data_IF_802842213739
#
_entry.id   IF_802842213739
#
_cell.length_a   1.000
_cell.length_b   1.000
_cell.length_c   1.000
_cell.angle_alpha   90.00
_cell.angle_beta   90.00
_cell.angle_gamma   90.00
#
_symmetry.space_group_name_H-M   'P 1'
#
loop_
_entity.id
_entity.type
_entity.pdbx_description
1 polymer ?
#
# COMPACT_ATOMS: atom_id res chain seq x y z
N UNK A 1 16.11 2.71 -5.10
CA UNK A 1 15.07 3.45 -4.62
C UNK A 1 14.15 4.48 -4.97
N UNK A 2 12.74 3.63 -4.87
CA UNK A 2 11.30 4.38 -5.67
C UNK A 2 10.61 4.84 -4.59
N UNK A 3 11.32 5.85 -3.40
CA UNK A 3 10.58 6.91 -2.84
C UNK A 3 11.32 8.28 -3.27
N UNK A 4 11.45 8.18 -4.08
CA UNK A 4 12.38 9.70 -4.63
C UNK A 4 11.30 10.38 -4.65
N UNK A 5 11.34 11.45 -3.60
CA UNK A 5 11.25 13.01 -4.01
C UNK A 5 9.83 13.49 -5.30
N UNK A 6 8.95 13.69 -5.02
CA UNK A 6 7.85 14.33 -6.34
C UNK A 6 8.28 15.66 -6.86
N UNK A 7 9.85 15.78 -7.67
CA UNK A 7 9.83 16.67 -8.22
C UNK A 7 9.83 16.91 -9.86
N UNK A 8 9.58 17.63 -10.54
CA UNK A 8 9.56 18.43 -12.01
C UNK A 8 10.18 17.62 -12.76
N UNK A 9 11.61 17.74 -12.35
CA UNK A 9 12.93 17.59 -12.45
C UNK A 9 13.41 16.15 -11.97
N UNK A 10 13.97 15.43 -12.67
CA UNK A 10 15.04 14.47 -12.32
C UNK A 10 16.26 14.49 -11.46
N UNK A 11 16.84 13.90 -10.39
CA UNK A 11 18.20 14.91 -10.28
C UNK A 11 19.02 15.21 -11.01
N UNK A 12 19.11 14.90 -12.61
CA UNK A 12 19.71 14.27 -13.68
C UNK A 12 19.33 15.85 -14.28
N UNK A 13 18.28 16.49 -14.18
CA UNK A 13 17.38 17.83 -14.92
C UNK A 13 16.83 16.55 -16.05
N UNK A 14 16.98 15.65 -15.77
CA UNK A 14 15.75 14.77 -16.91
C UNK A 14 14.21 14.67 -16.78
N UNK A 15 13.88 14.47 -17.88
CA UNK A 15 12.00 14.32 -17.88
C UNK A 15 11.65 12.92 -18.35
N UNK A 16 10.87 11.68 -17.54
CA UNK A 16 10.35 10.51 -17.87
C UNK A 16 11.41 9.63 -16.85
N UNK A 17 11.96 8.96 -18.08
CA UNK A 17 12.94 7.78 -17.61
C UNK A 17 14.01 8.09 -16.80
N UNK A 18 14.18 7.43 -15.56
CA UNK A 18 15.13 7.61 -14.46
C UNK A 18 16.08 6.48 -14.22
N UNK A 19 17.45 6.28 -14.03
CA UNK A 19 18.73 5.30 -13.46
C UNK A 19 18.90 5.78 -12.34
N UNK A 20 18.29 4.73 -11.10
CA UNK A 20 18.40 5.04 -9.93
C UNK A 20 20.30 4.58 -9.28
N UNK A 21 20.80 5.04 -8.49
CA UNK A 21 22.29 5.14 -7.83
C UNK A 21 22.63 3.40 -7.95
N UNK A 22 21.62 2.15 -7.21
CA UNK A 22 21.62 0.78 -7.85
C UNK A 22 21.55 0.96 -9.29
N UNK A 23 21.59 1.08 -10.30
CA UNK A 23 21.44 1.13 -11.24
C UNK A 23 20.06 0.27 -12.26
N UNK A 24 18.81 0.81 -11.35
CA UNK A 24 17.34 0.22 -11.84
C UNK A 24 17.22 1.12 -12.68
N UNK A 25 16.07 1.01 -13.47
CA UNK A 25 14.87 1.78 -14.53
C UNK A 25 13.60 2.05 -13.49
N UNK A 26 13.58 3.28 -13.35
CA UNK A 26 12.42 3.86 -12.81
C UNK A 26 11.31 4.59 -13.31
N UNK A 27 9.95 4.32 -13.56
CA UNK A 27 9.49 5.26 -14.60
C UNK A 27 8.72 5.65 -13.48
N UNK A 28 8.95 7.42 -14.04
CA UNK A 28 7.70 8.16 -13.56
C UNK A 28 7.06 9.19 -14.53
N UNK A 29 5.67 9.28 -14.20
CA UNK A 29 5.02 10.08 -14.88
C UNK A 29 4.33 11.05 -14.60
N UNK A 30 4.67 12.35 -14.58
CA UNK A 30 4.30 13.44 -14.36
C UNK A 30 3.87 13.66 -13.02
N UNK A 31 4.12 14.98 -12.45
CA UNK A 31 3.86 16.15 -12.05
C UNK A 31 4.26 17.42 -12.81
N UNK A 32 2.77 18.40 -13.31
CA UNK A 32 3.53 19.18 -13.58
C UNK A 32 3.80 20.57 -13.22
N UNK A 33 4.36 20.40 -11.79
CA UNK A 33 4.92 21.41 -10.98
C UNK A 33 5.63 20.66 -10.16
N UNK A 34 6.70 21.25 -9.13
CA UNK A 34 7.33 20.56 -7.74
C UNK A 34 6.36 20.81 -7.12
N UNK A 35 6.05 19.34 -6.53
CA UNK A 35 5.39 20.25 -5.38
C UNK A 35 6.56 20.95 -4.23
N UNK A 36 5.66 21.40 -2.90
CA UNK A 36 6.52 22.36 -2.46
C UNK A 36 7.44 21.38 -1.38
N UNK A 37 8.76 21.52 -1.01
CA UNK A 37 10.02 21.01 -0.45
C UNK A 37 8.83 20.35 1.15
N UNK A 38 7.82 20.35 1.28
CA UNK A 38 7.45 19.14 2.39
C UNK A 38 7.91 18.00 2.90
N UNK A 39 8.54 17.23 2.22
CA UNK A 39 8.83 15.95 2.33
C UNK A 39 10.39 16.06 2.05
N UNK A 40 11.00 17.32 1.67
CA UNK A 40 12.77 16.87 1.30
C UNK A 40 13.46 17.27 2.89
N UNK A 41 12.41 17.52 4.23
CA UNK A 41 12.95 16.87 5.71
C UNK A 41 12.33 15.56 6.04
N UNK A 42 11.51 15.20 5.56
CA UNK A 42 11.12 13.75 6.06
C UNK A 42 11.41 12.75 6.09
N UNK A 43 12.52 12.22 6.83
CA UNK A 43 13.36 10.75 6.95
C UNK A 43 12.18 9.95 7.23
N UNK A 44 12.98 8.75 7.03
CA UNK A 44 11.85 7.48 7.09
C UNK A 44 12.62 7.02 8.96
N UNK A 45 11.55 6.75 9.49
CA UNK A 45 12.21 6.93 11.21
C UNK A 45 12.07 5.45 11.25
N UNK A 46 13.13 4.77 12.32
CA UNK A 46 12.95 4.00 13.15
C UNK A 46 13.01 4.16 14.65
N UNK A 47 12.08 3.98 15.45
CA UNK A 47 11.75 4.09 16.77
C UNK A 47 12.86 6.01 17.00
N UNK A 48 11.71 6.43 15.93
CA UNK A 48 11.86 7.97 16.12
C UNK A 48 13.51 8.63 15.50
N UNK A 49 14.27 7.68 15.47
CA UNK A 49 15.55 7.78 14.67
C UNK A 49 15.54 8.03 12.96
N UNK A 50 15.94 8.79 12.76
CA UNK A 50 16.53 8.60 10.93
C UNK A 50 17.06 7.59 10.71
N UNK A 51 16.38 6.60 9.64
CA UNK A 51 17.47 5.65 9.04
C UNK A 51 17.14 5.82 7.54
N UNK A 52 18.53 4.98 7.16
CA UNK A 52 18.19 4.91 5.53
C UNK A 52 17.51 3.62 4.64
N UNK A 53 17.00 3.95 3.68
CA UNK A 53 15.66 2.37 3.92
C UNK A 53 16.69 2.19 2.33
N UNK A 54 16.96 1.17 1.74
CA UNK A 54 18.05 0.85 0.77
C UNK A 54 17.50 -0.11 -0.37
N UNK A 55 15.54 -0.26 -0.28
CA UNK A 55 14.53 -0.83 -1.06
C UNK A 55 13.62 0.24 -1.13
N UNK A 56 13.03 0.30 -1.72
CA UNK A 56 11.56 1.12 -2.18
C UNK A 56 10.49 0.37 -1.06
N UNK A 57 9.91 1.66 -0.29
CA UNK A 57 9.03 1.51 0.99
C UNK A 57 8.22 0.35 1.17
N UNK A 58 7.50 -0.15 -0.03
CA UNK A 58 6.51 -1.35 -0.23
C UNK A 58 7.02 -2.55 0.20
N UNK A 59 8.28 -2.91 -0.30
CA UNK A 59 9.43 -3.60 0.24
C UNK A 59 9.62 -3.47 1.25
N UNK A 60 10.58 -2.38 1.94
CA UNK A 60 10.69 -2.17 3.39
C UNK A 60 9.85 -2.44 4.44
N UNK A 61 8.57 -1.98 4.20
CA UNK A 61 7.23 -1.90 5.48
C UNK A 61 7.07 -3.49 5.37
N UNK A 62 6.93 -4.09 4.32
CA UNK A 62 6.88 -5.48 4.05
C UNK A 62 7.77 -6.73 4.67
N UNK A 63 9.03 -6.02 4.57
CA UNK A 63 10.22 -6.62 5.28
C UNK A 63 10.09 -6.67 6.57
N UNK A 64 9.68 -5.25 6.81
CA UNK A 64 10.11 -4.96 8.81
C UNK A 64 8.85 -5.45 9.46
N UNK A 65 7.86 -5.65 8.62
CA UNK A 65 6.40 -6.11 9.44
C UNK A 65 6.72 -7.73 9.75
N UNK A 66 6.93 -8.38 8.36
CA UNK A 66 7.53 -9.71 8.59
C UNK A 66 8.58 -10.23 9.74
N UNK A 67 9.70 -9.41 10.03
CA UNK A 67 10.53 -9.34 10.83
C UNK A 67 10.28 -9.11 11.98
N UNK A 68 9.09 -7.81 12.21
CA UNK A 68 8.27 -7.83 13.37
C UNK A 68 7.48 -8.86 14.03
N UNK A 69 6.94 -9.62 12.81
CA UNK A 69 6.35 -10.39 13.19
C UNK A 69 6.78 -11.80 13.73
N UNK A 70 7.95 -11.80 13.25
CA UNK A 70 9.27 -13.30 13.69
C UNK A 70 9.57 -12.84 15.29
N UNK A 71 10.14 -11.47 15.58
CA UNK A 71 10.46 -10.80 17.10
C UNK A 71 9.47 -11.03 17.60
N UNK A 72 8.23 -11.36 17.22
CA UNK A 72 7.16 -11.08 18.64
C UNK A 72 6.35 -12.77 18.13
N UNK A 73 6.71 -13.66 17.63
CA UNK A 73 5.84 -14.95 17.70
C UNK A 73 5.57 -15.12 18.58
N UNK A 74 6.50 -15.51 19.95
CA UNK A 74 6.45 -15.97 21.33
C UNK A 74 4.95 -14.96 22.28
N UNK A 75 4.94 -14.03 21.63
CA UNK A 75 3.66 -12.81 22.87
C UNK A 75 2.55 -12.17 21.28
N UNK A 76 1.25 -12.14 22.32
CA UNK A 76 0.18 -11.21 21.63
C UNK A 76 0.65 -9.80 20.98
N UNK A 77 0.45 -9.79 19.42
CA UNK A 77 0.81 -8.29 19.33
C UNK A 77 -0.21 -7.91 18.45
N UNK A 78 0.12 -6.33 18.33
CA UNK A 78 -1.03 -5.47 17.40
C UNK A 78 -0.09 -4.47 16.11
N UNK A 79 -0.14 -4.73 15.01
CA UNK A 79 0.31 -4.16 14.10
C UNK A 79 0.03 -3.44 12.72
N UNK A 80 0.02 -2.03 13.35
CA UNK A 80 -0.41 -1.20 11.78
C UNK A 80 0.27 -1.08 10.50
N UNK A 81 0.24 -1.55 9.45
CA UNK A 81 1.14 -1.44 8.33
C UNK A 81 0.56 -0.10 7.60
N UNK A 82 0.63 1.12 7.53
CA UNK A 82 0.60 1.88 6.73
C UNK A 82 1.48 1.60 4.99
N UNK A 83 1.12 1.03 4.26
CA UNK A 83 1.59 1.22 3.15
C UNK A 83 0.87 2.46 2.39
N UNK A 84 1.70 3.49 1.90
CA UNK A 84 1.83 5.10 1.07
C UNK A 84 1.46 4.40 -0.40
N UNK A 85 2.07 2.64 -0.67
CA UNK A 85 1.10 2.51 -2.41
C UNK A 85 0.06 2.27 -2.19
N UNK A 86 -0.95 2.61 -3.06
CA UNK A 86 -0.06 2.56 -4.55
C UNK A 86 -0.59 4.22 -4.90
N UNK A 87 -0.74 5.24 -3.74
CA UNK A 87 -0.34 6.63 -3.52
C UNK A 87 0.39 7.52 -4.58
N UNK A 88 0.72 8.15 -5.43
CA UNK A 88 1.41 9.43 -6.26
C UNK A 88 2.83 9.44 -4.97
N UNK A 89 3.70 9.95 -5.66
CA UNK A 89 4.50 9.74 -7.51
C UNK A 89 4.02 8.30 -7.93
N UNK A 90 3.92 8.12 -9.27
CA UNK A 90 3.56 6.90 -9.84
C UNK A 90 4.98 6.10 -10.14
N UNK A 91 5.87 5.42 -9.61
CA UNK A 91 6.56 4.62 -9.35
C UNK A 91 6.93 3.26 -9.57
N UNK A 92 6.99 2.67 -10.76
CA UNK A 92 7.41 1.61 -10.28
C UNK A 92 8.92 0.47 -11.13
N UNK A 93 9.74 -0.73 -10.65
CA UNK A 93 10.40 -0.78 -11.10
C UNK A 93 10.62 -1.39 -12.69
N UNK A 94 11.26 -1.57 -13.52
CA UNK A 94 11.11 -1.94 -14.93
C UNK A 94 10.73 -3.86 -15.02
N UNK A 95 11.17 -4.69 -14.25
CA UNK A 95 10.53 -5.64 -14.45
C UNK A 95 8.81 -5.84 -14.02
N UNK A 96 8.69 -4.65 -12.82
CA UNK A 96 7.20 -4.91 -12.70
C UNK A 96 6.29 -4.33 -13.82
N UNK A 97 6.81 -3.72 -14.39
CA UNK A 97 5.99 -2.65 -15.32
C UNK A 97 6.02 -2.95 -16.70
N UNK A 98 6.75 -3.84 -16.97
CA UNK A 98 7.01 -5.45 -18.48
C UNK A 98 6.21 -6.30 -17.70
N UNK A 99 5.48 -6.88 -16.75
CA UNK A 99 4.26 -7.90 -16.21
C UNK A 99 3.21 -7.50 -16.93
N UNK A 100 3.00 -6.09 -16.74
CA UNK A 100 1.72 -5.91 -17.41
C UNK A 100 1.76 -4.79 -19.18
N UNK A 101 2.40 -4.86 -19.85
CA UNK A 101 2.63 -4.88 -21.40
C UNK A 101 1.95 -4.72 -22.38
N UNK A 102 0.63 -5.67 -21.66
CA UNK A 102 -0.59 -5.32 -22.32
C UNK A 102 -1.82 -4.00 -22.28
N UNK A 103 -1.52 -3.24 -21.45
CA UNK A 103 -2.11 -2.24 -20.48
C UNK A 103 -1.07 -0.99 -21.50
N UNK A 104 -1.94 -0.60 -22.57
CA UNK A 104 -1.37 0.41 -23.21
C UNK A 104 -1.39 1.75 -22.37
N UNK A 105 -1.98 2.24 -21.93
CA UNK A 105 -2.03 3.36 -21.17
C UNK A 105 -1.04 3.44 -20.00
N UNK A 106 0.49 4.36 -19.89
CA UNK A 106 1.41 3.78 -19.44
C UNK A 106 1.22 4.33 -17.60
N UNK A 107 0.11 5.47 -17.65
CA UNK A 107 0.11 5.74 -16.57
C UNK A 107 -0.91 4.50 -15.54
N UNK A 108 -1.66 3.72 -16.04
CA UNK A 108 -2.27 2.85 -15.45
C UNK A 108 -1.28 1.61 -15.16
N UNK A 109 -0.81 1.40 -16.42
CA UNK A 109 0.48 0.35 -16.21
C UNK A 109 1.54 0.18 -15.11
N UNK A 110 1.75 1.36 -14.85
CA UNK A 110 2.74 1.79 -13.62
C UNK A 110 1.55 1.82 -12.24
N UNK A 111 0.58 1.87 -12.51
CA UNK A 111 -0.38 1.88 -11.64
C UNK A 111 -0.45 -0.31 -11.01
N UNK A 112 -1.02 -0.30 -12.06
CA UNK A 112 -0.89 -2.07 -11.91
C UNK A 112 0.35 -2.86 -11.53
N UNK A 113 1.62 -2.16 -11.60
CA UNK A 113 2.72 -2.32 -11.78
C UNK A 113 2.54 -1.96 -9.57
N UNK A 114 2.38 -0.72 -9.41
CA UNK A 114 2.58 -0.77 -7.78
C UNK A 114 2.14 -1.63 -7.11
N UNK A 115 0.38 -1.78 -7.60
CA UNK A 115 -0.52 -2.47 -7.12
C UNK A 115 0.12 -4.02 -6.76
N UNK A 116 0.46 -4.12 -8.12
CA UNK A 116 0.94 -5.69 -8.06
C UNK A 116 1.99 -5.90 -6.64
N UNK A 117 2.95 -4.84 -6.72
CA UNK A 117 3.68 -4.88 -5.57
C UNK A 117 3.86 -5.21 -4.22
N UNK A 118 2.16 -4.11 -3.98
CA UNK A 118 1.42 -4.22 -2.60
C UNK A 118 1.19 -5.43 -2.41
N UNK A 119 0.36 -6.15 -3.26
CA UNK A 119 -0.49 -7.61 -3.52
C UNK A 119 1.04 -8.81 -2.63
N UNK A 120 2.52 -8.59 -3.58
CA UNK A 120 3.26 -9.15 -3.18
C UNK A 120 3.96 -8.97 -1.58
N UNK A 121 3.86 -8.07 -1.73
CA UNK A 121 4.02 -7.29 -0.09
C UNK A 121 3.44 -7.73 1.10
N UNK A 122 1.87 -8.02 0.89
CA UNK A 122 1.10 -8.89 1.46
C UNK A 122 1.58 -9.87 1.89
N UNK A 123 1.70 -10.31 0.49
CA UNK A 123 2.18 -12.00 0.51
C UNK A 123 3.33 -12.16 1.44
N UNK A 124 4.17 -11.27 1.39
CA UNK A 124 5.21 -11.90 2.33
C UNK A 124 5.45 -11.56 3.94
N UNK A 125 4.19 -10.70 4.08
CA UNK A 125 3.78 -10.56 5.90
C UNK A 125 2.98 -11.58 6.32
N UNK A 126 1.94 -12.21 4.98
CA UNK A 126 0.98 -13.49 5.19
C UNK A 126 1.90 -14.68 5.15
N UNK A 127 2.62 -14.81 4.46
CA UNK A 127 4.18 -16.08 4.66
C UNK A 127 4.97 -15.99 6.04
N UNK A 128 5.11 -14.69 6.38
CA UNK A 128 5.30 -14.54 7.76
C UNK A 128 5.06 -15.14 9.06
N UNK A 129 3.24 -15.17 8.79
CA UNK A 129 2.65 -15.78 9.48
C UNK A 129 2.20 -17.53 9.75
N UNK A 130 2.58 -17.61 8.51
CA UNK A 130 2.32 -18.92 8.09
C UNK A 130 3.30 -19.46 8.99
N UNK A 131 4.65 -19.07 8.13
CA UNK A 131 5.80 -20.09 8.87
C UNK A 131 6.30 -19.41 10.21
N UNK A 132 5.78 -18.95 10.86
CA UNK A 132 5.24 -18.75 12.46
C UNK A 132 4.43 -19.52 13.00
N UNK A 133 3.58 -20.37 12.26
CA UNK A 133 2.17 -21.02 12.67
C UNK A 133 1.28 -20.17 13.37
N UNK A 134 1.12 -18.62 13.19
CA UNK A 134 -0.03 -17.50 13.54
C UNK A 134 -1.06 -17.32 12.33
N UNK A 135 -0.97 -17.54 11.52
CA UNK A 135 -1.73 -17.91 10.53
C UNK A 135 -3.26 -18.04 10.98
N UNK A 136 -3.92 -18.86 11.27
CA UNK A 136 -4.56 -19.15 12.14
C UNK A 136 -5.39 -18.27 13.83
N UNK A 137 -4.17 -18.00 14.24
CA UNK A 137 -4.25 -17.07 15.64
C UNK A 137 -4.38 -15.90 15.59
N UNK A 138 -4.12 -14.87 14.25
CA UNK A 138 -4.03 -13.78 13.85
C UNK A 138 -5.57 -13.23 13.04
N UNK A 139 -5.76 -12.09 13.58
CA UNK A 139 -6.80 -11.26 12.64
C UNK A 139 -6.31 -10.49 12.10
N UNK A 140 -6.47 -10.43 10.70
CA UNK A 140 -6.30 -9.89 9.48
C UNK A 140 -6.83 -8.81 9.10
N UNK A 141 -6.89 -7.84 8.39
CA UNK A 141 -7.72 -6.47 8.59
C UNK A 141 -7.19 -5.81 7.06
N UNK A 142 -7.81 -5.87 5.98
CA UNK A 142 -7.00 -5.18 4.72
C UNK A 142 -8.12 -3.78 4.18
N UNK A 143 -7.72 -2.87 4.51
CA UNK A 143 -8.24 -1.97 4.29
C UNK A 143 -8.18 -0.91 3.59
N UNK A 144 -8.66 0.31 2.68
CA UNK A 144 -8.25 1.51 1.59
C UNK A 144 -8.35 2.75 2.99
N UNK A 145 -7.48 3.62 3.04
CA UNK A 145 -7.42 5.20 3.70
C UNK A 145 -8.91 6.18 2.99
N UNK A 146 -9.12 5.76 1.87
CA UNK A 146 -10.18 6.64 1.18
C UNK A 146 -10.48 6.06 -0.08
N UNK A 147 -11.16 6.21 -1.10
CA UNK A 147 -11.49 5.67 -2.50
C UNK A 147 -10.71 6.14 -3.49
N UNK A 148 -10.61 5.65 -4.83
CA UNK A 148 -9.18 6.43 -5.35
C UNK A 148 -9.23 7.44 -6.38
N UNK A 149 -8.36 8.27 -6.15
CA UNK A 149 -8.19 9.28 -7.30
C UNK A 149 -8.28 9.06 -8.65
N UNK A 150 -9.69 8.95 -9.35
CA UNK A 150 -9.46 8.78 -10.54
C UNK A 150 -9.24 9.69 -11.83
N UNK A 151 -8.76 10.56 -11.40
CA UNK A 151 -7.91 11.56 -12.03
C UNK A 151 -6.53 11.76 -12.27
N UNK A 152 -5.61 11.36 -10.74
CA UNK A 152 -4.44 11.12 -10.65
C UNK A 152 -4.04 10.01 -11.08
N UNK A 153 -4.39 8.65 -10.69
CA UNK A 153 -4.01 7.44 -10.61
C UNK A 153 -4.34 6.65 -11.25
N UNK A 154 -5.63 6.86 -12.39
CA UNK A 154 -6.27 6.04 -13.50
C UNK A 154 -7.05 5.03 -12.67
N UNK A 155 -7.28 5.04 -11.03
CA UNK A 155 -7.89 4.38 -10.49
C UNK A 155 -9.15 4.28 -10.59
N UNK A 156 -10.55 2.85 -10.50
CA UNK A 156 -11.47 2.56 -10.58
C UNK A 156 -12.59 2.57 -8.89
N UNK A 157 -13.51 3.61 -9.04
CA UNK A 157 -14.05 3.23 -7.50
C UNK A 157 -15.29 3.01 -8.17
N UNK A 158 -15.77 2.24 -9.35
CA UNK A 158 -17.48 1.73 -9.97
C UNK A 158 -17.56 0.39 -9.10
N UNK A 159 -18.72 0.49 -9.05
CA UNK A 159 -20.04 1.50 -9.42
C UNK A 159 -20.05 2.67 -9.00
N UNK A 160 -19.40 2.97 -7.53
CA UNK A 160 -19.39 4.18 -6.76
C UNK A 160 -19.36 5.38 -6.92
N UNK A 161 -19.81 6.29 -7.19
CA UNK A 161 -20.33 7.89 -7.20
C UNK A 161 -18.66 8.67 -6.76
N UNK A 162 -18.14 9.41 -7.40
CA UNK A 162 -16.62 10.28 -6.64
C UNK A 162 -15.46 9.52 -6.44
N UNK A 163 -14.76 10.09 -6.08
CA UNK A 163 -12.98 9.67 -6.05
C UNK A 163 -13.21 10.28 -4.68
N UNK A 164 -11.39 10.24 -4.54
CA UNK A 164 -10.62 11.31 -3.25
C UNK A 164 -10.97 12.39 -3.19
N UNK A 165 -11.19 12.91 -1.86
CA UNK A 165 -11.37 14.67 -1.79
C UNK A 165 -13.21 14.77 -1.86
N UNK A 166 -13.97 13.39 -2.58
CA UNK A 166 -15.21 13.84 -2.74
C UNK A 166 -16.61 13.26 -0.97
N UNK A 167 -17.36 13.92 -0.85
CA UNK A 167 -18.15 13.10 0.00
C UNK A 167 -19.32 12.41 -0.49
N UNK A 168 -18.80 11.85 -1.87
CA UNK A 168 -19.62 10.81 -2.40
C UNK A 168 -18.45 9.27 -1.78
N UNK A 169 -19.79 8.19 -2.10
CA UNK A 169 -19.22 7.14 -1.80
C UNK A 169 -18.02 6.30 -2.67
N UNK A 170 -17.74 6.72 -3.51
CA UNK A 170 -16.33 6.57 -4.02
C UNK A 170 -15.16 7.09 -3.52
N UNK A 171 -15.65 8.53 -2.57
CA UNK A 171 -14.56 9.55 -1.77
C UNK A 171 -14.16 8.82 -0.53
N UNK A 172 -15.48 8.29 -0.05
CA UNK A 172 -14.91 7.99 1.46
C UNK A 172 -15.42 6.20 1.66
N UNK A 173 -15.83 5.35 0.75
CA UNK A 173 -16.34 4.05 1.26
C UNK A 173 -14.73 3.38 0.43
N UNK A 174 -13.49 3.19 0.98
CA UNK A 174 -13.00 2.29 1.09
C UNK A 174 -13.84 0.96 -0.02
N UNK A 175 -13.26 0.45 -0.75
CA UNK A 175 -13.81 -0.80 -1.57
C UNK A 175 -13.65 -1.75 -0.28
N UNK A 176 -13.73 -1.80 0.88
CA UNK A 176 -14.82 -3.16 1.02
C UNK A 176 -16.04 -3.32 0.17
N UNK A 177 -16.32 -4.68 -0.34
CA UNK A 177 -16.94 -4.99 -1.29
C UNK A 177 -18.32 -4.58 -0.61
N UNK A 178 -19.72 -4.15 -1.51
CA UNK A 178 -21.38 -3.98 -0.14
C UNK A 178 -21.31 -5.20 0.65
N UNK A 179 -20.83 -4.75 1.78
CA UNK A 179 -20.51 -5.99 2.54
C UNK A 179 -19.30 -6.76 2.44
N UNK A 180 -18.55 -6.01 3.30
CA UNK A 180 -16.87 -6.21 4.16
C UNK A 180 -16.79 -8.28 3.62
N UNK A 181 -15.45 -8.76 2.91
CA UNK A 181 -15.47 -9.72 2.99
C UNK A 181 -14.90 -10.85 3.82
N UNK A 182 -14.56 -11.99 4.86
CA UNK A 182 -13.98 -12.74 5.11
C UNK A 182 -13.97 -14.01 4.69
N UNK A 183 -12.98 -15.09 4.88
CA UNK A 183 -12.35 -15.89 4.28
C UNK A 183 -13.00 -16.85 5.01
N UNK A 184 -13.59 -17.83 4.73
CA UNK A 184 -14.41 -19.24 5.31
C UNK A 184 -13.64 -20.38 4.84
N UNK A 185 -13.79 -21.57 5.87
CA UNK A 185 -13.02 -22.46 6.67
C UNK A 185 -11.66 -23.16 5.41
N UNK A 186 -11.72 -22.93 4.14
CA UNK A 186 -11.61 -23.49 3.04
C UNK A 186 -10.61 -22.25 2.20
N UNK A 187 -10.60 -20.72 2.85
CA UNK A 187 -10.26 -19.76 2.06
C UNK A 187 -10.46 -19.26 1.33
N UNK A 188 -12.16 -19.10 0.96
CA UNK A 188 -12.83 -18.81 0.49
C UNK A 188 -13.74 -17.91 0.86
N UNK A 189 -13.14 -16.34 -0.09
CA UNK A 189 -13.75 -15.14 0.54
C UNK A 189 -15.32 -14.86 0.34
N UNK A 190 -16.21 -14.71 1.39
CA UNK A 190 -17.66 -14.38 1.62
C UNK A 190 -17.85 -13.16 1.90
N UNK A 191 -19.05 -12.48 1.39
CA UNK A 191 -19.49 -10.81 2.10
C UNK A 191 -20.22 -11.31 3.30
N UNK A 192 -20.34 -10.36 4.03
CA UNK A 192 -20.48 -10.20 5.19
C UNK A 192 -20.73 -8.32 5.15
N UNK A 193 -22.15 -8.22 5.90
CA UNK A 193 -22.27 -6.40 6.85
C UNK A 193 -21.83 -5.94 7.20
N UNK A 194 -21.54 -4.74 6.70
CA UNK A 194 -21.01 -3.71 7.68
C UNK A 194 -21.54 -3.25 9.05
N UNK A 195 -20.45 -3.33 10.14
CA UNK A 195 -20.88 -2.81 11.27
C UNK A 195 -20.79 -1.57 10.81
N UNK A 196 -21.95 -0.50 11.62
CA UNK A 196 -20.91 0.90 11.76
C UNK A 196 -19.65 1.39 12.48
N UNK A 197 -18.54 1.48 12.23
CA UNK A 197 -17.50 1.42 12.68
C UNK A 197 -16.72 2.47 12.67
N UNK A 198 -16.80 2.77 14.20
CA UNK A 198 -16.49 4.18 15.29
C UNK A 198 -15.03 3.90 15.61
N UNK A 199 -14.24 4.60 14.74
CA UNK A 199 -12.47 4.28 15.30
C UNK A 199 -11.81 4.05 16.21
N UNK A 200 -12.58 4.71 17.54
CA UNK A 200 -11.83 5.41 18.47
C UNK A 200 -12.00 4.18 19.96
N UNK A 201 -12.83 2.84 19.85
CA UNK A 201 -13.09 1.98 21.15
C UNK A 201 -12.76 0.85 20.80
N UNK A 202 -12.06 0.63 19.62
CA UNK A 202 -11.74 -1.49 19.20
C UNK A 202 -9.99 -1.07 19.11
N UNK A 203 -9.37 -0.94 19.09
CA UNK A 203 -7.62 -0.69 19.00
C UNK A 203 -7.00 -1.50 19.77
N UNK A 204 -7.47 -1.62 20.93
CA UNK A 204 -6.87 -3.09 22.23
C UNK A 204 -7.19 -4.51 21.61
N UNK A 205 -6.17 -4.83 21.74
CA UNK A 205 -6.03 -6.35 21.13
C UNK A 205 -7.00 -6.84 22.08
N UNK A 206 -7.90 -7.84 22.50
CA UNK A 206 -8.46 -8.87 22.82
C UNK A 206 -7.31 -9.37 23.59
N UNK A 207 -7.74 -9.69 25.15
CA UNK A 207 -6.20 -10.33 25.62
C UNK A 207 -6.00 -11.51 25.09
N UNK A 208 -4.96 -12.03 24.93
CA UNK A 208 -4.18 -12.61 24.34
C UNK A 208 -4.05 -13.54 22.58
N UNK A 209 -4.80 -12.08 21.68
CA UNK A 209 -5.10 -12.25 20.63
C UNK A 209 -4.11 -11.43 19.82
N UNK A 210 -3.97 -11.57 18.67
CA UNK A 210 -3.22 -10.58 17.62
C UNK A 210 -3.80 -10.18 16.54
N UNK A 211 -3.68 -9.44 16.34
CA UNK A 211 -4.05 -8.38 15.14
C UNK A 211 -3.36 -7.92 14.27
N UNK A 212 -3.30 -7.88 12.99
CA UNK A 212 -2.82 -7.14 11.98
C UNK A 212 -3.55 -6.37 10.72
N UNK A 213 -3.35 -5.32 11.16
CA UNK A 213 -4.31 -3.68 10.56
C UNK A 213 -2.82 -3.54 9.40
N UNK A 214 -3.48 -4.40 7.67
CA UNK A 214 -2.77 -3.58 6.99
C UNK A 214 -3.97 -2.76 6.19
N UNK A 215 -3.04 -1.32 6.27
CA UNK A 215 -4.18 0.12 5.70
C UNK A 215 -3.29 0.04 4.01
N UNK A 216 -3.54 0.69 3.51
CA UNK A 216 -2.92 1.22 2.11
C UNK A 216 -3.90 1.70 0.88
N UNK A 217 -3.32 2.81 0.49
CA UNK A 217 -4.25 3.25 -0.54
C UNK A 217 -4.37 2.14 -1.71
N UNK A 218 -5.59 1.63 -1.50
CA UNK A 218 -6.24 0.83 -2.60
C UNK A 218 -7.28 1.43 -3.87
N UNK A 219 -6.81 1.35 -4.66
CA UNK A 219 -7.57 1.66 -6.04
C UNK A 219 -7.45 0.64 -6.81
N UNK A 220 -9.06 0.12 -6.98
CA UNK A 220 -9.13 -1.08 -7.67
C UNK A 220 -9.18 -0.34 -9.36
N UNK A 221 -9.28 -1.72 -10.52
CA UNK A 221 -8.98 -1.41 -11.92
C UNK A 221 -10.63 -1.90 -11.90
#
# INVERSE_FOLDING_TARGET
MVTWLRRRTLPDGGEGLWISSDGRLVLSTQMGNDEPAYDANNPSLRDGQPVEVPTDLTDAFSQEAASFIRRNADRPFFLYLAYNAVHSPMQSREEEFERFASIDDIQHRIFAAMLSRLDQGVGTVLEALRDEGLDRRTLVFFISDNGGPTRELTSSNSPLRGGKETLFEGGSESPSSPGGREPDRQGRWRSVPSPHWTSSRRSRPLPGCRCLEIAGTMEWT
#
